data_IF_697370655983
#
_entry.id   IF_697370655983
#
_cell.length_a   1.000
_cell.length_b   1.000
_cell.length_c   1.000
_cell.angle_alpha   90.00
_cell.angle_beta   90.00
_cell.angle_gamma   90.00
#
_symmetry.space_group_name_H-M   'P 1'
#
loop_
_entity.id
_entity.type
_entity.pdbx_description
1 polymer ?
#
# COMPACT_ATOMS: atom_id res chain seq x y z
N UNK A 1 -50.44 29.79 -10.94
CA UNK A 1 -50.84 28.83 -10.68
C UNK A 1 -49.93 28.81 -9.09
N UNK A 2 -50.24 27.90 -8.54
CA UNK A 2 -50.45 27.78 -6.94
C UNK A 2 -48.59 27.16 -6.79
N UNK A 3 -48.34 27.56 -5.81
CA UNK A 3 -46.46 27.45 -5.80
C UNK A 3 -46.41 26.02 -5.09
N UNK A 4 -46.04 25.10 -5.11
CA UNK A 4 -45.86 23.93 -4.27
C UNK A 4 -44.74 24.18 -3.82
N UNK A 5 -44.71 24.06 -2.27
CA UNK A 5 -42.76 24.16 -1.72
C UNK A 5 -42.60 22.64 -1.81
N UNK A 6 -40.67 22.69 -2.45
CA UNK A 6 -39.82 21.07 -2.64
C UNK A 6 -40.10 20.81 -1.03
N UNK A 7 -40.16 19.05 -0.65
CA UNK A 7 -40.10 18.53 0.26
C UNK A 7 -38.63 17.61 0.63
N UNK A 8 -37.96 18.14 -0.35
CA UNK A 8 -36.33 17.21 -0.72
C UNK A 8 -35.51 18.42 0.13
N UNK A 9 -34.69 18.18 1.20
CA UNK A 9 -33.83 18.64 2.23
C UNK A 9 -32.31 18.40 0.76
N UNK A 10 -32.17 19.85 0.41
CA UNK A 10 -30.99 20.04 -0.86
C UNK A 10 -29.61 20.47 -0.03
N UNK A 11 -29.43 18.85 0.64
CA UNK A 11 -27.80 19.01 0.51
C UNK A 11 -27.02 18.93 -0.29
N UNK A 12 -26.13 19.89 -0.89
CA UNK A 12 -25.59 19.37 -2.38
C UNK A 12 -24.55 18.13 -1.72
N UNK A 13 -24.02 17.33 -2.68
CA UNK A 13 -22.94 16.34 -2.93
C UNK A 13 -21.84 17.08 -1.92
N UNK A 14 -21.56 18.64 -2.23
CA UNK A 14 -20.08 19.33 -1.43
C UNK A 14 -20.43 19.37 0.12
N UNK A 15 -22.01 19.56 0.48
CA UNK A 15 -22.21 19.65 1.65
C UNK A 15 -21.61 18.44 2.68
N UNK A 16 -20.96 17.18 2.10
CA UNK A 16 -20.61 16.18 2.72
C UNK A 16 -18.59 16.11 2.80
N UNK A 17 -18.30 17.13 1.93
CA UNK A 17 -16.40 17.20 1.98
C UNK A 17 -16.32 18.13 2.49
N UNK A 18 -14.85 18.14 3.37
CA UNK A 18 -14.00 19.39 3.20
C UNK A 18 -13.51 20.06 1.89
N UNK A 19 -12.94 21.17 2.02
CA UNK A 19 -11.77 21.73 1.20
C UNK A 19 -11.44 20.76 0.63
N UNK A 20 -10.48 20.75 -0.44
CA UNK A 20 -9.63 19.89 -0.84
C UNK A 20 -7.77 20.67 -0.09
N UNK A 21 -8.48 22.19 -0.13
CA UNK A 21 -6.94 23.06 0.13
C UNK A 21 -7.49 23.29 1.72
N UNK A 22 -7.90 22.56 2.51
CA UNK A 22 -8.32 22.77 4.20
C UNK A 22 -7.38 21.29 4.82
N UNK A 23 -6.89 21.89 6.10
CA UNK A 23 -6.30 20.53 6.87
C UNK A 23 -7.38 20.61 8.13
N UNK A 24 -8.47 19.63 8.30
CA UNK A 24 -9.16 19.86 8.75
C UNK A 24 -8.52 18.19 10.01
N UNK A 25 -8.19 18.70 11.25
CA UNK A 25 -7.49 17.36 12.15
C UNK A 25 -8.56 15.86 12.86
N UNK A 26 -9.54 16.69 12.73
CA UNK A 26 -11.17 16.39 13.27
C UNK A 26 -12.04 15.24 12.18
N UNK A 27 -11.26 15.72 10.86
CA UNK A 27 -11.64 14.57 10.12
C UNK A 27 -11.10 13.78 9.39
N UNK A 28 -9.69 13.47 9.92
CA UNK A 28 -8.35 12.47 9.81
C UNK A 28 -8.16 11.72 10.67
N UNK A 29 -7.49 10.37 10.26
CA UNK A 29 -7.57 9.06 11.15
C UNK A 29 -6.62 9.77 12.45
N UNK A 30 -6.82 9.16 13.52
CA UNK A 30 -5.16 9.27 13.90
C UNK A 30 -4.12 8.38 13.28
N UNK A 31 -2.41 8.98 13.63
CA UNK A 31 -1.50 8.34 13.27
C UNK A 31 -1.22 7.41 14.45
N UNK A 32 -1.13 6.33 13.37
CA UNK A 32 -1.06 4.60 14.60
C UNK A 32 0.69 4.77 14.72
N UNK A 33 0.95 3.50 14.94
CA UNK A 33 2.79 2.73 14.95
C UNK A 33 3.55 2.64 14.26
N UNK A 34 2.63 2.73 13.33
CA UNK A 34 3.48 2.93 11.86
C UNK A 34 4.60 4.46 11.56
N UNK A 35 3.25 5.24 12.23
CA UNK A 35 4.21 7.01 11.92
C UNK A 35 4.70 7.37 13.61
N UNK A 36 4.50 6.88 14.29
CA UNK A 36 5.28 6.81 15.71
C UNK A 36 6.46 7.21 15.39
N UNK A 37 7.41 8.21 16.24
CA UNK A 37 8.28 8.89 16.04
C UNK A 37 8.95 9.43 14.94
N UNK A 38 7.94 8.89 13.83
CA UNK A 38 8.28 9.87 12.48
C UNK A 38 7.72 11.87 12.54
N UNK A 39 8.06 12.02 11.50
CA UNK A 39 7.68 13.29 11.21
C UNK A 39 6.29 13.54 10.67
N UNK A 40 5.03 13.62 11.42
CA UNK A 40 4.02 13.43 10.68
C UNK A 40 3.84 14.53 10.33
N UNK A 41 2.78 14.55 9.29
CA UNK A 41 2.51 15.63 8.53
C UNK A 41 1.12 16.61 8.84
N UNK A 42 1.26 18.00 9.12
CA UNK A 42 -0.24 18.64 9.13
C UNK A 42 -0.17 19.45 8.44
N UNK A 43 -1.17 20.43 8.24
CA UNK A 43 -1.00 21.55 8.16
C UNK A 43 -1.57 21.61 5.56
N UNK A 44 -0.17 23.04 5.91
CA UNK A 44 -0.20 22.77 4.64
C UNK A 44 0.74 21.63 3.75
N UNK A 45 1.68 21.16 4.95
CA UNK A 45 2.73 19.89 4.67
C UNK A 45 1.74 18.73 4.22
N UNK A 46 1.05 18.75 4.78
CA UNK A 46 -0.63 17.40 4.95
C UNK A 46 -1.55 17.62 3.68
N UNK A 47 -1.89 18.74 3.26
CA UNK A 47 -2.15 19.42 2.29
C UNK A 47 -1.99 19.30 1.01
N UNK A 48 -0.58 19.79 0.38
CA UNK A 48 0.26 20.19 -0.28
C UNK A 48 1.02 18.05 -0.94
N UNK A 49 1.51 17.27 0.08
CA UNK A 49 1.24 15.28 -0.07
C UNK A 49 0.23 14.76 -0.77
N UNK A 50 -0.99 15.51 0.05
CA UNK A 50 -2.62 14.83 -0.05
C UNK A 50 -3.02 14.90 -1.54
N UNK A 51 -2.74 16.38 -2.27
CA UNK A 51 -3.24 17.02 -3.64
C UNK A 51 -2.51 16.05 -4.10
N UNK A 52 -1.46 15.88 -4.32
CA UNK A 52 -0.13 15.04 -5.64
C UNK A 52 -1.04 13.65 -4.75
N UNK A 53 -1.19 13.14 -4.15
CA UNK A 53 -1.37 11.45 -3.33
C UNK A 53 -2.84 11.46 -4.83
N UNK A 54 -3.96 12.60 -4.47
CA UNK A 54 -4.91 12.47 -5.69
C UNK A 54 -4.31 12.97 -6.58
N UNK A 55 -3.53 13.37 -7.65
CA UNK A 55 -3.65 13.64 -8.56
C UNK A 55 -2.83 12.14 -9.52
N UNK A 56 -1.60 11.46 -8.58
CA UNK A 56 -1.46 10.26 -9.13
C UNK A 56 -2.76 9.06 -8.72
N UNK A 57 -3.80 9.25 -7.88
CA UNK A 57 -4.60 8.18 -7.84
C UNK A 57 -5.41 8.18 -8.72
N UNK A 58 -5.97 9.54 -9.35
CA UNK A 58 -6.52 9.77 -11.11
C UNK A 58 -5.38 9.40 -12.13
N UNK A 59 -4.71 9.41 -11.80
CA UNK A 59 -3.75 8.93 -13.28
C UNK A 59 -3.34 7.56 -13.48
N UNK A 60 -3.91 6.66 -12.19
CA UNK A 60 -3.40 5.26 -11.62
C UNK A 60 -5.00 4.74 -12.01
N UNK A 61 -6.11 5.10 -11.75
CA UNK A 61 -7.26 4.58 -11.59
C UNK A 61 -7.48 3.58 -10.18
N UNK A 62 -6.92 4.79 -8.98
CA UNK A 62 -6.95 4.04 -7.76
C UNK A 62 -8.19 4.66 -6.78
N UNK A 63 -9.57 4.21 -6.93
CA UNK A 63 -10.87 4.53 -6.81
C UNK A 63 -11.08 3.58 -5.71
N UNK A 64 -12.07 3.84 -4.56
CA UNK A 64 -12.66 2.96 -4.16
C UNK A 64 -13.92 2.88 -4.85
N UNK A 65 -14.22 1.45 -5.60
CA UNK A 65 -16.13 1.23 -6.09
C UNK A 65 -16.77 1.36 -4.50
N UNK A 66 -16.67 1.03 -3.52
CA UNK A 66 -17.65 0.97 -2.83
C UNK A 66 -18.46 2.57 -2.60
N UNK A 67 -17.78 3.59 -2.52
CA UNK A 67 -17.98 5.09 -2.69
C UNK A 67 -18.02 6.05 -4.09
N UNK A 68 -17.88 5.16 -4.84
CA UNK A 68 -17.84 5.30 -6.42
C UNK A 68 -16.78 6.82 -6.59
N UNK A 69 -15.53 7.00 -5.81
CA UNK A 69 -14.89 8.22 -6.09
C UNK A 69 -13.02 7.92 -6.00
N UNK A 70 -12.18 8.65 -6.61
CA UNK A 70 -10.77 8.88 -6.23
C UNK A 70 -10.59 8.11 -4.54
N UNK A 71 -9.77 7.37 -4.39
CA UNK A 71 -9.46 7.29 -3.26
C UNK A 71 -8.76 8.03 -1.81
N UNK A 72 -8.27 9.03 -2.41
CA UNK A 72 -7.74 10.26 -1.86
C UNK A 72 -8.67 10.96 -1.29
N UNK A 73 -9.95 10.97 -2.15
CA UNK A 73 -11.49 11.81 -1.79
C UNK A 73 -11.88 11.47 -0.27
N UNK A 74 -11.92 10.12 0.35
CA UNK A 74 -11.92 9.90 1.42
C UNK A 74 -11.55 10.44 2.92
N UNK A 75 -10.72 11.49 2.56
CA UNK A 75 -10.03 11.97 3.66
C UNK A 75 -10.90 13.28 3.67
N UNK A 76 -11.38 13.33 2.55
CA UNK A 76 -12.37 14.95 2.96
C UNK A 76 -14.02 14.49 2.98
N UNK A 77 -14.44 13.28 2.83
CA UNK A 77 -15.65 13.06 3.61
C UNK A 77 -15.94 12.87 4.83
N UNK A 78 -16.73 13.56 5.41
CA UNK A 78 -16.88 13.95 7.16
C UNK A 78 -18.05 12.86 7.37
N UNK A 79 -18.21 12.01 6.63
CA UNK A 79 -19.13 10.41 6.87
C UNK A 79 -18.60 9.60 7.72
N UNK A 80 -16.97 10.00 7.08
CA UNK A 80 -15.55 8.89 7.80
C UNK A 80 -14.42 9.70 8.26
N UNK A 81 -14.44 10.12 9.45
CA UNK A 81 -13.92 10.95 10.21
C UNK A 81 -12.23 10.58 10.75
N UNK A 82 -12.69 9.10 10.91
CA UNK A 82 -11.70 8.36 11.15
C UNK A 82 -10.69 7.60 9.86
N UNK A 83 -10.82 8.00 8.70
CA UNK A 83 -10.84 7.32 7.72
C UNK A 83 -9.72 8.06 6.47
N UNK A 84 -8.87 7.48 5.55
CA UNK A 84 -8.29 8.09 4.66
C UNK A 84 -6.85 7.90 4.66
N UNK A 85 -5.93 8.45 4.64
CA UNK A 85 -4.33 8.94 4.69
C UNK A 85 -4.09 9.61 5.98
N UNK A 86 -3.13 9.24 5.94
CA UNK A 86 -1.82 9.93 7.48
C UNK A 86 -0.54 10.22 6.85
N UNK A 87 0.03 10.92 6.43
CA UNK A 87 1.31 10.87 6.25
C UNK A 87 2.60 11.21 7.27
N UNK A 88 3.68 10.88 7.43
CA UNK A 88 5.02 11.54 7.95
C UNK A 88 6.19 11.17 6.57
N UNK A 89 7.03 12.08 6.88
CA UNK A 89 8.41 11.77 6.62
C UNK A 89 9.24 10.99 7.43
N UNK A 90 10.11 9.93 6.88
CA UNK A 90 10.81 9.09 7.31
C UNK A 90 12.03 9.85 8.65
N UNK A 91 11.82 9.83 9.81
CA UNK A 91 12.84 10.55 10.68
C UNK A 91 14.63 10.45 10.35
N UNK A 92 14.46 9.36 9.54
CA UNK A 92 16.47 8.77 9.48
C UNK A 92 16.31 9.65 8.03
N UNK A 93 15.25 9.44 6.95
CA UNK A 93 15.69 9.24 5.98
C UNK A 93 14.46 10.97 5.12
N UNK A 94 14.46 11.99 5.61
CA UNK A 94 13.33 12.67 4.75
C UNK A 94 12.99 12.54 3.71
N UNK A 95 13.59 11.57 2.59
CA UNK A 95 12.96 11.66 0.82
C UNK A 95 12.17 10.32 0.94
N UNK A 96 12.01 9.26 2.51
CA UNK A 96 10.89 8.62 2.20
C UNK A 96 9.70 9.11 2.69
N UNK A 97 8.84 9.29 1.82
CA UNK A 97 7.25 9.52 3.11
C UNK A 97 6.82 7.88 2.96
N UNK A 98 5.97 7.92 4.29
CA UNK A 98 5.09 7.07 5.22
C UNK A 98 3.68 7.47 4.58
N UNK A 99 3.12 6.64 4.39
CA UNK A 99 1.57 7.17 4.15
C UNK A 99 0.66 5.49 4.85
N UNK A 100 0.23 6.00 5.21
CA UNK A 100 -1.03 4.94 6.46
C UNK A 100 -2.31 5.09 5.77
N UNK A 101 -2.94 4.04 5.40
CA UNK A 101 -4.42 3.86 5.05
C UNK A 101 -5.15 3.24 6.37
N UNK A 102 -6.27 4.32 6.76
CA UNK A 102 -7.48 4.09 7.93
C UNK A 102 -8.76 3.52 6.83
N UNK A 103 -9.23 2.06 6.45
CA UNK A 103 -10.26 1.67 6.07
C UNK A 103 -11.46 2.41 7.07
N UNK A 104 -12.67 2.57 6.58
CA UNK A 104 -14.06 2.82 6.79
C UNK A 104 -14.55 1.69 8.32
N UNK A 105 -13.47 0.71 7.81
CA UNK A 105 -14.55 -0.60 8.74
C UNK A 105 -12.96 -2.05 8.70
N UNK A 106 -12.92 -2.37 10.06
CA UNK A 106 -11.76 -3.03 10.16
C UNK A 106 -11.67 -4.70 8.84
N UNK A 107 -13.09 -4.72 8.53
CA UNK A 107 -13.15 -5.59 7.40
C UNK A 107 -13.41 -5.73 6.11
N UNK A 108 -12.94 -4.01 5.37
CA UNK A 108 -12.52 -3.53 4.02
C UNK A 108 -11.87 -4.93 3.05
N UNK A 109 -13.19 -5.09 2.30
CA UNK A 109 -12.02 -6.05 1.25
C UNK A 109 -11.47 -5.97 0.25
N UNK A 110 -11.30 -4.42 0.13
CA UNK A 110 -10.75 -3.62 -1.10
C UNK A 110 -9.37 -3.14 -0.46
N UNK A 111 -9.22 -2.86 0.67
CA UNK A 111 -7.83 -2.27 1.60
C UNK A 111 -6.51 -3.40 1.07
N UNK A 112 -6.17 -4.27 0.15
CA UNK A 112 -5.31 -4.92 -0.07
C UNK A 112 -5.04 -4.13 -1.63
N UNK A 113 -6.00 -4.33 -2.34
CA UNK A 113 -5.81 -3.86 -3.82
C UNK A 113 -6.34 -2.47 -3.80
N UNK A 114 -6.70 -1.48 -2.89
CA UNK A 114 -6.50 -0.20 -2.69
C UNK A 114 -5.14 0.41 -2.24
N UNK A 115 -4.60 -0.16 -1.24
CA UNK A 115 -3.23 0.32 -1.07
C UNK A 115 -1.85 -0.20 -1.37
N UNK A 116 -2.60 -1.56 -2.04
CA UNK A 116 -1.28 -1.84 -3.48
C UNK A 116 -1.45 -0.83 -4.51
N UNK A 117 -2.61 -0.75 -5.02
CA UNK A 117 -2.68 0.60 -6.83
C UNK A 117 -2.39 1.85 -5.60
N UNK A 118 -2.57 2.47 -5.07
CA UNK A 118 -1.68 3.67 -3.69
C UNK A 118 -0.10 3.39 -4.21
N UNK A 119 0.53 2.10 -3.73
CA UNK A 119 1.83 1.98 -3.86
C UNK A 119 2.43 2.46 -5.05
N UNK A 120 2.14 1.36 -5.70
CA UNK A 120 2.11 1.59 -7.32
C UNK A 120 2.36 2.88 -8.42
N UNK A 121 1.05 4.15 -7.56
CA UNK A 121 0.99 5.11 -7.98
C UNK A 121 1.39 5.92 -7.50
N UNK A 122 2.22 6.28 -6.20
CA UNK A 122 3.58 6.74 -5.93
C UNK A 122 4.30 6.52 -6.76
N UNK A 123 4.93 5.26 -5.77
CA UNK A 123 6.52 4.99 -6.56
C UNK A 123 6.23 4.43 -8.14
N UNK A 124 5.46 4.54 -9.01
CA UNK A 124 5.34 4.26 -10.28
C UNK A 124 5.63 5.74 -11.08
N UNK A 125 5.37 7.06 -10.38
CA UNK A 125 5.31 8.26 -10.93
C UNK A 125 6.02 9.50 -9.87
N UNK A 126 7.28 8.59 -9.51
CA UNK A 126 8.10 9.23 -8.33
C UNK A 126 8.70 10.81 -9.44
N UNK A 127 8.59 10.79 -10.63
CA UNK A 127 9.08 11.88 -11.08
C UNK A 127 7.68 13.37 -11.53
N UNK A 128 6.60 13.22 -10.49
CA UNK A 128 6.14 13.90 -10.04
C UNK A 128 5.81 14.39 -8.62
N UNK A 129 6.64 14.12 -7.83
CA UNK A 129 7.05 14.13 -6.46
C UNK A 129 8.51 14.36 -6.08
N UNK A 130 8.40 15.06 -4.80
CA UNK A 130 10.11 15.27 -4.24
C UNK A 130 10.82 14.31 -3.74
N UNK A 131 9.96 13.18 -2.70
CA UNK A 131 10.17 11.90 -2.69
C UNK A 131 10.61 10.53 -3.71
N UNK A 132 11.80 9.82 -2.95
CA UNK A 132 12.85 9.12 -3.51
C UNK A 132 12.15 7.77 -3.59
N UNK A 133 11.31 7.71 -2.33
CA UNK A 133 10.42 6.64 -2.09
C UNK A 133 9.07 7.12 -1.32
N UNK A 134 8.18 5.71 -1.49
CA UNK A 134 6.67 5.81 -0.52
C UNK A 134 6.75 4.76 -0.13
N UNK A 135 6.16 4.33 1.23
CA UNK A 135 6.20 3.08 1.66
C UNK A 135 4.29 3.63 2.07
N UNK A 136 3.27 2.60 1.85
CA UNK A 136 2.51 2.66 1.99
C UNK A 136 1.75 1.54 2.76
N UNK A 137 1.59 1.58 3.93
CA UNK A 137 0.95 0.22 4.74
C UNK A 137 -1.08 0.68 5.31
N UNK A 138 -1.50 -0.60 5.76
CA UNK A 138 -2.89 -0.16 6.11
C UNK A 138 -2.65 -0.14 7.50
N UNK A 139 -3.40 0.67 8.15
CA UNK A 139 -3.60 0.50 9.64
C UNK A 139 -3.67 -0.70 10.14
N UNK A 140 -3.08 -0.82 11.36
CA UNK A 140 -3.44 -1.90 12.41
C UNK A 140 -4.70 -2.17 12.79
N UNK A 141 -6.09 -1.43 12.96
CA UNK A 141 -7.29 -1.38 12.94
C UNK A 141 -8.02 -2.44 12.15
N UNK A 142 -7.51 -2.63 11.08
CA UNK A 142 -7.77 -3.79 9.95
C UNK A 142 -6.94 -5.36 10.27
N UNK A 143 -8.04 -5.84 9.83
CA UNK A 143 -8.13 -7.57 10.61
C UNK A 143 -6.92 -8.43 9.82
N UNK A 144 -6.46 -7.72 8.76
CA UNK A 144 -5.58 -8.51 8.05
C UNK A 144 -3.96 -7.24 7.76
N UNK A 145 -4.17 -6.72 8.31
CA UNK A 145 -2.95 -5.25 8.57
C UNK A 145 -1.58 -6.29 8.37
N UNK A 146 -1.07 -7.34 9.09
CA UNK A 146 -0.13 -7.34 9.48
C UNK A 146 0.51 -8.65 7.44
N UNK A 147 -0.61 -9.23 7.13
CA UNK A 147 -0.28 -9.70 6.12
C UNK A 147 -0.56 -9.04 4.88
N UNK A 148 -1.16 -7.63 5.24
CA UNK A 148 -1.42 -7.06 3.38
C UNK A 148 -0.15 -6.10 3.75
N UNK A 149 0.30 -5.40 4.85
CA UNK A 149 1.09 -5.03 5.40
C UNK A 149 3.23 -5.74 4.68
N UNK A 150 3.26 -7.00 5.14
CA UNK A 150 4.21 -7.34 4.83
C UNK A 150 4.09 -7.78 3.49
N UNK A 151 3.13 -8.11 2.85
CA UNK A 151 3.54 -7.69 1.58
C UNK A 151 3.84 -7.09 0.63
N UNK A 152 3.13 -5.42 1.02
CA UNK A 152 3.33 -4.11 0.79
C UNK A 152 5.00 -3.51 0.98
N UNK A 153 5.69 -4.46 2.04
CA UNK A 153 6.93 -3.96 2.76
C UNK A 153 7.74 -5.27 1.29
N UNK A 154 7.45 -6.34 1.13
CA UNK A 154 7.83 -7.38 -0.20
C UNK A 154 8.05 -6.88 -1.28
N UNK A 155 7.33 -5.82 -1.69
CA UNK A 155 6.87 -4.94 -2.91
C UNK A 155 7.99 -3.52 -3.47
N UNK A 156 8.83 -3.53 -2.28
CA UNK A 156 9.58 -2.46 -2.04
C UNK A 156 11.22 -3.20 -2.49
N UNK A 157 12.03 -2.66 -3.34
CA UNK A 157 13.18 -3.36 -3.83
C UNK A 157 14.12 -3.34 -2.20
N UNK A 158 13.96 -2.14 -1.39
CA UNK A 158 15.02 -1.72 -0.53
C UNK A 158 14.88 -2.81 1.07
N UNK A 159 13.66 -3.15 0.95
CA UNK A 159 12.62 -4.06 1.92
C UNK A 159 13.35 -5.67 1.75
N UNK A 160 13.01 -5.92 0.38
CA UNK A 160 12.97 -7.22 -0.30
C UNK A 160 14.76 -7.60 -0.54
N UNK A 161 15.67 -6.54 -0.79
CA UNK A 161 17.00 -6.78 -0.51
C UNK A 161 17.43 -7.34 0.89
N UNK A 162 17.37 -6.47 2.00
CA UNK A 162 17.40 -6.58 3.24
C UNK A 162 17.17 -8.28 3.44
N UNK A 163 16.11 -8.86 3.46
CA UNK A 163 15.83 -10.00 3.36
C UNK A 163 16.42 -10.73 2.94
N UNK A 164 16.73 -10.93 1.55
CA UNK A 164 17.96 -11.52 1.06
C UNK A 164 19.89 -11.70 1.47
N UNK A 165 20.05 -10.28 2.13
CA UNK A 165 21.39 -10.25 2.74
C UNK A 165 21.08 -10.97 3.86
N UNK A 166 20.67 -10.77 4.61
CA UNK A 166 20.28 -11.78 6.11
C UNK A 166 19.95 -13.46 6.32
N UNK A 167 19.83 -13.70 5.30
CA UNK A 167 19.65 -14.88 4.62
C UNK A 167 21.01 -15.85 4.56
N UNK A 168 21.67 -15.09 4.40
CA UNK A 168 23.53 -15.43 4.65
C UNK A 168 24.03 -16.31 4.95
N UNK A 169 23.76 -17.34 5.92
CA UNK A 169 24.67 -18.04 6.79
C UNK A 169 26.06 -18.44 6.40
N UNK A 170 27.26 -17.85 7.70
CA UNK A 170 28.86 -18.00 6.94
C UNK A 170 28.77 -19.27 7.42
N UNK A 171 28.68 -20.15 6.22
CA UNK A 171 29.63 -20.97 6.22
C UNK A 171 30.97 -21.31 6.12
N UNK A 172 31.74 -20.83 7.04
CA UNK A 172 33.00 -20.72 7.05
C UNK A 172 33.95 -21.52 6.82
N UNK A 173 34.93 -21.42 5.57
CA UNK A 173 35.38 -22.81 4.84
C UNK A 173 36.68 -22.98 5.92
N UNK A 174 36.50 -24.56 5.93
CA UNK A 174 37.81 -25.07 6.31
C UNK A 174 38.25 -26.07 5.29
N UNK A 175 39.50 -25.60 4.37
CA UNK A 175 39.86 -26.36 3.81
C UNK A 175 40.61 -27.77 4.46
N UNK A 176 39.98 -29.17 4.03
CA UNK A 176 40.44 -30.27 4.24
C UNK A 176 39.97 -31.38 3.53
N UNK A 177 40.99 -32.13 3.48
CA UNK A 177 40.75 -33.52 2.02
C UNK A 177 39.38 -34.41 1.97
N UNK A 178 39.52 -34.76 0.56
CA UNK A 178 38.73 -36.02 0.44
C UNK A 178 37.95 -36.86 1.24
N UNK A 179 36.91 -37.36 0.90
CA UNK A 179 36.11 -38.76 0.34
C UNK A 179 35.11 -38.51 -0.35
N UNK A 180 34.75 -39.54 -0.82
CA UNK A 180 33.08 -39.01 -1.78
C UNK A 180 32.23 -40.09 -1.10
N UNK A 181 30.93 -39.54 -1.34
CA UNK A 181 30.14 -40.27 -1.00
C UNK A 181 28.64 -39.45 -1.94
N UNK A 182 28.02 -40.77 -2.96
CA UNK A 182 26.68 -40.37 -3.92
C UNK A 182 25.70 -39.98 -3.31
N UNK A 183 25.72 -39.06 -3.33
CA UNK A 183 24.49 -37.89 -2.72
C UNK A 183 23.48 -37.15 -3.24
N UNK A 184 22.69 -38.28 -4.39
CA UNK A 184 21.89 -37.80 -5.52
C UNK A 184 21.16 -37.09 -5.22
N UNK A 185 21.26 -35.53 -5.23
CA UNK A 185 21.12 -34.05 -5.95
C UNK A 185 20.11 -34.33 -7.63
N UNK A 186 19.50 -35.39 -7.70
CA UNK A 186 18.31 -34.90 -8.95
C UNK A 186 17.99 -33.50 -9.18
N UNK A 187 18.10 -32.87 -10.37
CA UNK A 187 17.67 -31.54 -10.82
C UNK A 187 16.52 -31.87 -10.64
N UNK A 188 15.41 -31.05 -10.22
CA UNK A 188 14.10 -30.89 -10.26
C UNK A 188 13.90 -30.43 -11.97
N UNK A 189 14.50 -30.03 -12.74
CA UNK A 189 14.60 -30.24 -14.32
C UNK A 189 14.76 -31.36 -14.97
N UNK A 190 15.17 -32.39 -14.61
CA UNK A 190 15.32 -33.82 -14.61
C UNK A 190 13.93 -34.69 -14.50
N UNK A 191 13.44 -34.22 -13.38
CA UNK A 191 12.43 -34.71 -12.83
C UNK A 191 11.11 -34.99 -13.80
N UNK A 192 11.25 -33.18 -14.17
CA UNK A 192 9.85 -32.41 -15.34
C UNK A 192 10.09 -32.92 -16.29
N UNK A 193 11.39 -33.03 -17.27
CA UNK A 193 11.30 -33.48 -18.29
C UNK A 193 10.79 -35.48 -18.23
N UNK A 194 11.29 -35.56 -17.81
CA UNK A 194 10.88 -37.23 -16.90
C UNK A 194 9.44 -37.29 -17.27
N UNK A 195 8.57 -36.41 -16.55
CA UNK A 195 7.07 -36.36 -15.75
C UNK A 195 6.66 -35.61 -17.54
N UNK A 196 7.11 -35.16 -18.17
CA UNK A 196 6.21 -34.38 -19.75
C UNK A 196 6.91 -35.94 -20.83
N UNK A 197 7.61 -36.26 -20.90
CA UNK A 197 8.18 -37.43 -21.58
C UNK A 197 7.35 -38.80 -21.61
N UNK A 198 6.68 -39.10 -20.05
CA UNK A 198 5.34 -40.30 -19.87
C UNK A 198 4.18 -39.24 -20.68
N UNK A 199 3.76 -38.63 -20.30
CA UNK A 199 2.18 -37.77 -21.03
C UNK A 199 2.57 -37.72 -22.21
N UNK A 200 3.87 -37.37 -22.90
CA UNK A 200 3.49 -37.71 -24.15
C UNK A 200 3.53 -39.16 -24.99
N UNK A 201 3.53 -39.91 -24.04
CA UNK A 201 3.90 -41.11 -24.64
C UNK A 201 2.31 -42.15 -24.03
N UNK A 202 1.51 -41.90 -24.55
CA UNK A 202 -0.10 -43.03 -24.84
C UNK A 202 0.03 -43.74 -26.01
N UNK A 203 -0.37 -44.86 -25.99
CA UNK A 203 -0.62 -45.59 -27.29
C UNK A 203 -1.49 -45.40 -27.88
N UNK A 204 -2.09 -45.71 -29.13
CA UNK A 204 -3.25 -45.27 -29.66
C UNK A 204 -3.96 -46.71 -29.65
#
# INVERSE_FOLDING_TARGET
MPDIPSLFGGGSRADRFDDIDQFVPEHLPDSDAFLDGHRVLDGDDHVAVHRVARDLFEARGVYDVTFGYNLARLNLDRRHPDAGFRYAEDRNDPSVLLAEFTPTTPFCPQSKTLTVGAFRAWNGLADRHDYDRVRVRVAPMHQQADAINAELDAMDPADAQAETDDSVPDTGSPTGERDGDESGAVSLSEEFEAALKRLSSEPE
#
